data_IF_470363733860
#
_entry.id   IF_470363733860
#
_cell.length_a   1.000
_cell.length_b   1.000
_cell.length_c   1.000
_cell.angle_alpha   90.00
_cell.angle_beta   90.00
_cell.angle_gamma   90.00
#
_symmetry.space_group_name_H-M   'P 1'
#
loop_
_entity.id
_entity.type
_entity.pdbx_description
1 polymer ?
#
# COMPACT_ATOMS: atom_id res chain seq x y z
N UNK A 1 18.59 -14.40 51.91
CA UNK A 1 19.40 -15.36 50.76
C UNK A 1 19.90 -14.14 49.46
N UNK A 2 21.08 -13.90 49.27
CA UNK A 2 20.65 -12.68 48.35
C UNK A 2 21.37 -13.21 46.89
N UNK A 3 20.92 -13.34 45.90
CA UNK A 3 21.19 -13.75 44.45
C UNK A 3 22.06 -12.62 43.83
N UNK A 4 22.98 -12.67 42.89
CA UNK A 4 23.79 -11.89 42.46
C UNK A 4 23.51 -11.91 40.99
N UNK A 5 23.26 -10.49 40.30
CA UNK A 5 22.56 -10.14 39.23
C UNK A 5 23.89 -10.52 38.43
N UNK A 6 23.98 -11.17 37.15
CA UNK A 6 25.49 -11.67 36.11
C UNK A 6 25.28 -10.50 35.31
N UNK A 7 25.75 -9.49 35.28
CA UNK A 7 26.16 -8.91 33.84
C UNK A 7 26.80 -9.25 32.91
N UNK A 8 26.51 -9.99 31.83
CA UNK A 8 27.13 -10.55 30.50
C UNK A 8 27.52 -9.13 29.55
N UNK A 9 28.52 -8.47 29.60
CA UNK A 9 29.17 -7.82 28.63
C UNK A 9 29.10 -8.76 27.75
N UNK A 10 29.13 -8.47 26.66
CA UNK A 10 29.09 -8.67 24.81
C UNK A 10 29.95 -7.93 24.28
N UNK A 11 31.14 -7.85 24.14
CA UNK A 11 32.19 -7.38 23.25
C UNK A 11 32.10 -6.83 21.97
N UNK A 12 32.14 -5.91 21.42
CA UNK A 12 32.53 -5.42 20.15
C UNK A 12 33.23 -5.81 19.16
N UNK A 13 33.35 -6.34 18.53
CA UNK A 13 34.14 -7.23 17.64
C UNK A 13 33.88 -6.05 16.51
N UNK A 14 34.94 -4.95 16.37
CA UNK A 14 35.11 -3.49 15.15
C UNK A 14 36.10 -4.55 13.93
N UNK A 15 35.38 -5.18 13.03
CA UNK A 15 35.69 -5.06 12.02
C UNK A 15 35.76 -3.92 11.00
N UNK A 16 36.85 -3.10 10.77
CA UNK A 16 37.79 -2.55 9.66
C UNK A 16 37.70 -3.61 8.32
N UNK A 17 36.91 -2.91 7.38
CA UNK A 17 37.41 -3.34 5.93
C UNK A 17 36.94 -2.04 4.61
N UNK A 18 38.02 -1.94 4.52
CA UNK A 18 38.29 -0.50 3.56
C UNK A 18 38.33 -1.16 2.53
N UNK A 19 37.61 -0.61 1.13
CA UNK A 19 37.50 -1.20 0.28
C UNK A 19 37.27 -0.31 -0.87
N UNK A 20 38.35 0.87 -1.30
CA UNK A 20 38.03 1.49 -2.39
C UNK A 20 37.76 0.96 -3.68
N UNK A 21 37.39 1.07 -4.70
CA UNK A 21 36.75 1.04 -6.07
C UNK A 21 36.27 2.11 -6.77
N UNK A 22 37.07 2.86 -7.42
CA UNK A 22 36.63 4.27 -8.07
C UNK A 22 36.35 3.14 -9.58
N UNK A 23 35.44 3.76 -10.25
CA UNK A 23 35.14 4.03 -11.92
C UNK A 23 34.47 4.47 -12.31
N UNK A 24 35.08 4.99 -13.05
CA UNK A 24 34.04 6.89 -13.83
C UNK A 24 34.33 6.39 -15.53
N UNK A 25 32.89 6.30 -15.73
CA UNK A 25 32.80 6.10 -17.01
C UNK A 25 31.80 7.08 -17.66
N UNK A 26 32.11 8.20 -19.01
CA UNK A 26 31.26 9.10 -19.71
C UNK A 26 30.43 8.53 -20.83
N UNK A 27 29.46 8.53 -20.57
CA UNK A 27 28.57 8.15 -22.16
C UNK A 27 27.43 8.71 -22.37
N UNK A 28 28.62 10.05 -23.35
CA UNK A 28 27.23 11.07 -23.89
C UNK A 28 27.01 10.09 -25.58
N UNK A 29 25.62 10.61 -25.41
CA UNK A 29 25.23 9.73 -26.54
C UNK A 29 24.14 10.75 -27.01
N UNK A 30 24.08 11.59 -27.39
CA UNK A 30 23.12 12.70 -28.11
C UNK A 30 22.80 11.78 -29.51
N UNK A 31 21.38 11.76 -30.30
CA UNK A 31 20.99 11.12 -31.51
C UNK A 31 19.45 11.50 -31.64
N UNK A 32 19.27 12.93 -32.22
CA UNK A 32 18.79 13.20 -33.64
C UNK A 32 18.78 12.43 -34.44
N UNK A 33 17.36 11.99 -34.83
CA UNK A 33 16.94 11.77 -36.11
C UNK A 33 15.21 11.84 -36.17
N UNK A 34 15.01 12.72 -36.47
CA UNK A 34 14.04 12.99 -37.37
C UNK A 34 14.13 12.51 -38.88
N UNK A 35 12.65 11.52 -38.70
CA UNK A 35 12.59 11.35 -40.27
C UNK A 35 10.61 10.89 -40.72
N UNK A 36 10.33 11.80 -41.25
CA UNK A 36 9.03 11.99 -41.70
C UNK A 36 9.01 10.63 -42.73
N UNK A 37 8.25 10.09 -42.82
CA UNK A 37 7.72 9.45 -44.14
C UNK A 37 6.66 9.71 -44.89
N UNK A 38 6.67 10.42 -46.31
CA UNK A 38 4.99 10.81 -46.85
C UNK A 38 4.08 9.92 -47.12
N UNK A 39 2.93 11.44 -47.58
CA UNK A 39 1.85 10.62 -47.33
C UNK A 39 1.46 10.28 -48.75
N UNK A 40 1.09 8.86 -49.04
CA UNK A 40 0.46 8.52 -50.05
C UNK A 40 -0.57 8.14 -50.30
N UNK A 41 -1.67 9.13 -50.75
CA UNK A 41 -3.60 8.53 -50.60
C UNK A 41 -3.90 7.66 -51.32
N UNK A 42 -4.95 6.58 -50.96
CA UNK A 42 -5.49 5.95 -51.93
C UNK A 42 -7.02 5.93 -51.57
N UNK A 43 -7.70 6.37 -52.48
CA UNK A 43 -9.09 6.36 -52.38
C UNK A 43 -10.20 5.46 -52.05
N UNK A 44 -11.39 6.02 -51.80
CA UNK A 44 -12.69 6.18 -51.50
C UNK A 44 -13.03 4.43 -52.01
N UNK A 45 -13.78 3.55 -51.74
CA UNK A 45 -14.68 2.35 -52.07
C UNK A 45 -15.68 2.50 -50.92
N UNK A 46 -16.82 2.82 -51.51
CA UNK A 46 -18.00 2.23 -50.25
C UNK A 46 -18.75 1.33 -50.66
N UNK A 47 -19.02 0.08 -49.84
CA UNK A 47 -20.05 -0.85 -49.83
C UNK A 47 -19.74 -1.55 -48.67
N UNK A 48 -20.84 -2.08 -47.41
CA UNK A 48 -21.15 -3.20 -47.21
C UNK A 48 -22.21 -2.83 -45.69
N UNK A 49 -23.58 -1.87 -46.04
CA UNK A 49 -23.94 -2.09 -44.65
C UNK A 49 -24.66 -3.38 -44.39
N UNK A 50 -24.23 -4.27 -43.17
CA UNK A 50 -24.10 -4.90 -42.67
C UNK A 50 -24.87 -4.68 -40.98
N UNK A 51 -26.23 -4.56 -41.29
CA UNK A 51 -27.11 -4.87 -39.97
C UNK A 51 -26.51 -6.20 -38.99
N UNK A 52 -25.69 -5.46 -38.10
CA UNK A 52 -25.37 -6.26 -36.53
C UNK A 52 -26.44 -5.71 -35.60
N UNK A 53 -26.97 -6.50 -35.36
CA UNK A 53 -27.99 -6.93 -34.00
C UNK A 53 -27.05 -6.30 -33.33
N UNK A 54 -27.58 -4.87 -32.73
CA UNK A 54 -26.78 -4.57 -31.36
C UNK A 54 -27.60 -5.62 -30.15
N UNK A 55 -26.81 -6.78 -29.90
CA UNK A 55 -26.84 -7.24 -28.13
C UNK A 55 -26.69 -6.03 -27.19
N UNK A 56 -27.57 -5.70 -26.52
CA UNK A 56 -27.44 -4.90 -25.38
C UNK A 56 -26.67 -5.56 -24.72
N UNK A 57 -25.48 -4.61 -24.30
CA UNK A 57 -24.57 -4.99 -22.89
C UNK A 57 -25.31 -4.72 -21.92
N UNK A 58 -25.26 -5.81 -21.21
CA UNK A 58 -25.77 -5.86 -19.68
C UNK A 58 -25.27 -4.37 -19.29
N UNK A 59 -25.97 -3.45 -18.51
CA UNK A 59 -26.02 -2.62 -18.08
C UNK A 59 -24.94 -2.24 -16.94
N UNK A 60 -23.57 -2.21 -16.47
CA UNK A 60 -22.82 -2.36 -15.30
C UNK A 60 -24.08 -1.76 -14.25
N UNK A 61 -24.70 -3.61 -13.31
CA UNK A 61 -24.73 -3.19 -11.85
C UNK A 61 -24.33 -1.92 -11.26
N UNK A 62 -24.93 -1.10 -10.59
CA UNK A 62 -23.96 0.40 -9.59
C UNK A 62 -23.06 -0.61 -8.76
N UNK A 63 -21.67 -0.88 -8.93
CA UNK A 63 -20.91 -1.23 -8.17
C UNK A 63 -21.22 0.06 -6.78
N UNK A 64 -21.70 -0.59 -5.53
CA UNK A 64 -21.70 -0.10 -4.11
C UNK A 64 -20.43 0.74 -4.19
N UNK A 65 -21.01 1.97 -3.60
CA UNK A 65 -20.08 2.99 -3.65
C UNK A 65 -19.08 2.94 -1.98
N UNK A 66 -17.74 2.57 -2.40
CA UNK A 66 -16.72 2.49 -1.87
C UNK A 66 -16.96 3.56 -0.75
N UNK A 67 -16.54 2.62 0.99
CA UNK A 67 -16.94 3.40 2.09
C UNK A 67 -16.13 4.65 1.54
N UNK A 68 -15.88 5.55 2.57
CA UNK A 68 -14.76 6.86 2.66
C UNK A 68 -13.56 6.42 3.36
N UNK A 69 -12.49 6.24 2.92
CA UNK A 69 -11.31 5.49 3.48
C UNK A 69 -11.26 6.51 5.20
N UNK A 70 -11.33 7.83 4.88
CA UNK A 70 -10.95 8.92 6.61
C UNK A 70 -12.33 8.27 7.00
N UNK A 71 -13.07 7.64 7.13
CA UNK A 71 -14.15 7.04 7.89
C UNK A 71 -14.15 5.65 8.43
N UNK A 72 -12.74 5.03 7.92
CA UNK A 72 -13.11 3.62 7.90
C UNK A 72 -11.66 3.76 9.55
N UNK A 73 -11.02 4.68 9.66
CA UNK A 73 -10.09 5.16 10.31
C UNK A 73 -9.95 6.46 10.64
N UNK A 74 -10.58 6.89 12.19
CA UNK A 74 -10.13 8.22 12.64
C UNK A 74 -8.79 8.47 12.99
N UNK A 75 -9.15 9.67 12.98
CA UNK A 75 -7.25 10.67 13.40
C UNK A 75 -7.33 9.82 14.62
N UNK A 76 -7.76 9.59 15.72
CA UNK A 76 -7.48 9.23 16.91
C UNK A 76 -6.99 8.08 16.78
N UNK A 77 -7.84 6.98 16.36
CA UNK A 77 -7.22 5.61 16.08
C UNK A 77 -5.96 5.24 14.92
N UNK A 78 -5.61 6.32 14.12
CA UNK A 78 -4.97 6.63 13.39
C UNK A 78 -3.72 6.86 14.53
N UNK A 79 -3.56 7.57 15.34
CA UNK A 79 -2.65 8.17 16.45
C UNK A 79 -2.40 6.90 17.18
N UNK A 80 -3.41 6.23 17.97
CA UNK A 80 -3.17 4.96 18.43
C UNK A 80 -2.06 4.01 17.76
N UNK A 81 -2.76 3.80 16.93
CA UNK A 81 -2.11 2.64 15.87
C UNK A 81 -0.59 3.04 15.71
N UNK A 82 -0.31 4.54 15.31
CA UNK A 82 1.19 5.22 14.96
C UNK A 82 1.83 5.20 16.32
N UNK A 83 1.17 5.69 17.61
CA UNK A 83 1.94 6.15 18.66
C UNK A 83 2.01 7.50 19.09
N UNK A 84 2.24 8.28 18.20
CA UNK A 84 2.59 9.92 17.80
C UNK A 84 0.82 10.61 17.45
N UNK A 85 1.14 11.63 17.75
CA UNK A 85 0.26 12.77 17.00
C UNK A 85 0.29 12.89 15.91
N UNK A 86 -0.85 12.61 14.80
CA UNK A 86 -0.81 12.73 13.35
C UNK A 86 -1.69 14.37 13.07
N UNK A 87 -1.03 14.62 11.87
CA UNK A 87 -1.78 15.87 11.31
C UNK A 87 -3.17 15.74 10.52
N UNK A 88 -4.42 15.90 10.24
CA UNK A 88 -5.55 15.55 9.62
C UNK A 88 -5.49 14.83 8.65
N UNK A 89 -6.34 14.00 8.27
CA UNK A 89 -6.43 12.58 7.25
C UNK A 89 -6.99 13.46 5.90
N UNK A 90 -6.25 13.27 5.07
CA UNK A 90 -6.19 13.62 3.66
C UNK A 90 -6.18 12.81 2.74
N UNK A 91 -7.59 13.07 2.10
CA UNK A 91 -8.36 11.86 1.05
C UNK A 91 -7.88 12.12 -0.01
N UNK A 92 -7.58 11.36 -0.72
CA UNK A 92 -7.38 11.18 -2.08
C UNK A 92 -7.81 9.94 -3.46
N UNK A 93 -9.25 10.29 -3.45
CA UNK A 93 -9.92 9.34 -4.03
C UNK A 93 -10.06 8.16 -3.27
N UNK A 94 -9.52 7.18 -2.82
CA UNK A 94 -10.04 5.69 -2.68
C UNK A 94 -9.06 5.40 -1.55
N UNK A 95 -8.19 6.86 -1.16
CA UNK A 95 -7.32 6.37 -0.01
C UNK A 95 -7.51 7.90 0.54
N UNK A 96 -6.76 7.16 2.33
CA UNK A 96 -7.00 8.83 3.40
C UNK A 96 -5.01 8.24 3.86
N UNK A 97 -4.63 9.47 3.92
CA UNK A 97 -3.00 9.34 5.08
C UNK A 97 -3.18 10.20 5.80
N UNK A 98 -2.62 9.67 7.01
CA UNK A 98 -2.34 10.49 7.64
C UNK A 98 -0.98 10.97 8.13
N UNK A 99 -0.48 11.92 8.68
CA UNK A 99 1.12 12.02 8.41
C UNK A 99 1.52 12.98 9.68
N UNK A 100 2.79 12.10 10.71
CA UNK A 100 2.74 13.08 11.43
C UNK A 100 3.59 14.07 11.35
N UNK A 101 3.36 15.27 12.40
CA UNK A 101 4.40 16.44 11.65
C UNK A 101 5.79 16.64 11.74
N UNK A 102 6.26 17.33 10.76
CA UNK A 102 7.60 17.46 10.72
C UNK A 102 8.55 17.75 11.24
N UNK A 103 8.40 18.15 12.64
CA UNK A 103 9.04 18.21 14.02
C UNK A 103 8.97 17.19 14.95
N UNK A 104 8.08 15.82 14.69
CA UNK A 104 7.67 14.53 15.26
C UNK A 104 8.66 13.41 14.88
N UNK A 105 8.32 12.30 15.12
CA UNK A 105 8.82 11.69 14.89
C UNK A 105 8.47 10.99 13.53
N UNK A 106 9.08 10.45 12.38
CA UNK A 106 8.50 10.00 11.57
C UNK A 106 7.29 8.89 11.78
N UNK A 107 6.26 9.17 11.04
CA UNK A 107 5.01 8.30 11.21
C UNK A 107 4.10 8.58 10.51
N UNK A 108 3.20 7.57 9.37
CA UNK A 108 1.90 7.58 8.62
C UNK A 108 1.21 6.61 8.91
N UNK A 109 -0.48 6.38 8.48
CA UNK A 109 -1.16 5.69 8.38
C UNK A 109 -1.85 5.88 7.18
N UNK A 110 -1.84 5.01 6.32
CA UNK A 110 -2.45 4.64 4.62
C UNK A 110 -3.73 3.72 4.86
N UNK A 111 -4.85 4.87 4.32
CA UNK A 111 -5.97 3.27 4.08
C UNK A 111 -6.38 3.30 2.94
N UNK A 112 -6.45 2.41 2.01
CA UNK A 112 -6.24 2.25 1.12
C UNK A 112 -7.95 1.18 0.77
N UNK A 113 -9.03 1.33 0.21
CA UNK A 113 -10.41 1.16 -0.09
C UNK A 113 -10.56 0.29 -1.45
N UNK A 114 -11.09 -0.41 -1.59
CA UNK A 114 -11.89 -1.30 -3.45
C UNK A 114 -10.42 -1.94 -3.75
N UNK A 115 -9.68 -1.49 -5.26
CA UNK A 115 -9.05 -2.27 -5.57
C UNK A 115 -7.54 -1.84 -5.51
N UNK A 116 -7.62 -0.94 -4.72
CA UNK A 116 -6.48 -0.32 -4.51
C UNK A 116 -5.49 -1.20 -3.53
N UNK A 117 -6.70 -1.02 -1.89
CA UNK A 117 -6.63 -2.73 -1.33
C UNK A 117 -6.22 -3.80 -1.23
N UNK A 118 -7.16 -3.90 -2.57
CA UNK A 118 -6.53 -5.56 -3.03
C UNK A 118 -5.34 -5.75 -3.95
N UNK A 119 -5.16 -5.05 -4.67
CA UNK A 119 -3.67 -5.01 -5.34
C UNK A 119 -2.88 -4.57 -4.35
N UNK A 120 -2.22 -3.91 -3.14
CA UNK A 120 -1.43 -4.34 -2.12
C UNK A 120 -1.44 -5.49 -1.47
N UNK A 121 -2.41 -6.07 -1.20
CA UNK A 121 -2.83 -7.59 -0.99
C UNK A 121 -1.72 -8.44 -1.87
N UNK A 122 -2.12 -8.25 -3.16
CA UNK A 122 -1.17 -8.91 -4.34
C UNK A 122 0.03 -8.73 -4.24
N UNK A 123 0.58 -7.51 -4.41
CA UNK A 123 2.30 -7.31 -4.52
C UNK A 123 3.04 -7.89 -2.75
N UNK A 124 1.70 -7.64 -1.83
CA UNK A 124 2.73 -8.51 -0.56
C UNK A 124 2.74 -9.91 -0.94
N UNK A 125 1.90 -10.62 -1.57
CA UNK A 125 1.92 -12.02 -1.86
C UNK A 125 3.46 -11.85 -2.72
N UNK A 126 3.47 -11.32 -3.71
CA UNK A 126 3.97 -11.34 -5.35
C UNK A 126 5.69 -11.11 -4.50
N UNK A 127 5.77 -10.22 -3.71
CA UNK A 127 7.17 -10.16 -2.73
C UNK A 127 7.18 -11.40 -1.84
N UNK A 128 6.65 -12.09 -1.74
CA UNK A 128 6.69 -13.23 -0.58
C UNK A 128 6.89 -13.01 0.63
N UNK A 129 6.44 -12.14 1.16
CA UNK A 129 5.83 -11.46 2.51
C UNK A 129 5.44 -11.84 3.26
N UNK A 130 5.67 -12.31 4.52
CA UNK A 130 4.67 -13.33 5.51
C UNK A 130 3.06 -12.46 5.74
N UNK A 131 2.11 -13.26 5.29
CA UNK A 131 1.04 -12.56 5.47
C UNK A 131 0.54 -13.70 6.67
N UNK A 132 -0.62 -13.69 7.69
CA UNK A 132 -0.68 -14.00 8.72
C UNK A 132 -2.55 -13.78 8.51
N UNK A 133 -3.32 -14.68 8.74
CA UNK A 133 -4.43 -14.94 8.63
C UNK A 133 -4.76 -14.46 9.78
N UNK A 134 -6.04 -13.42 9.73
CA UNK A 134 -6.58 -13.05 11.42
C UNK A 134 -8.00 -13.62 11.31
N UNK A 135 -7.98 -14.69 12.33
CA UNK A 135 -9.42 -15.47 12.11
C UNK A 135 -10.39 -14.63 12.65
N UNK A 136 -11.42 -14.55 12.31
CA UNK A 136 -13.03 -13.81 12.54
C UNK A 136 -12.82 -11.91 12.59
N UNK A 137 -12.11 -12.08 11.44
CA UNK A 137 -12.11 -10.37 11.24
C UNK A 137 -12.48 -10.33 9.57
N UNK A 138 -13.95 -9.73 9.35
CA UNK A 138 -14.41 -9.85 8.30
C UNK A 138 -15.10 -11.03 7.85
N UNK A 139 -14.45 -11.02 6.28
CA UNK A 139 -14.91 -12.64 5.68
C UNK A 139 -13.76 -12.78 5.65
N UNK A 140 -12.75 -12.30 5.22
CA UNK A 140 -11.20 -12.63 5.26
C UNK A 140 -10.29 -11.73 5.55
N UNK A 141 -9.47 -11.77 5.99
CA UNK A 141 -8.55 -10.87 6.82
C UNK A 141 -6.98 -11.16 7.25
N UNK A 142 -6.00 -10.08 6.30
CA UNK A 142 -4.41 -10.80 6.90
C UNK A 142 -3.79 -9.35 7.37
N UNK A 143 -2.61 -10.00 8.26
CA UNK A 143 -1.88 -8.86 8.82
C UNK A 143 -0.39 -9.33 7.95
N UNK A 144 0.47 -8.48 7.75
CA UNK A 144 2.10 -8.18 7.64
C UNK A 144 2.32 -7.12 8.69
N UNK A 145 4.22 -6.98 8.59
CA UNK A 145 4.58 -6.65 9.77
C UNK A 145 4.42 -5.63 9.39
N UNK A 146 3.98 -4.62 8.73
CA UNK A 146 3.50 -3.31 8.32
C UNK A 146 2.23 -2.89 8.29
N UNK A 147 0.98 -4.21 7.96
CA UNK A 147 0.04 -3.41 7.30
C UNK A 147 -1.16 -4.47 7.87
N UNK A 148 -2.55 -4.16 7.37
CA UNK A 148 -3.53 -5.19 7.66
C UNK A 148 -4.12 -5.22 6.66
N UNK A 149 -5.14 -6.46 6.12
CA UNK A 149 -5.84 -6.48 5.10
C UNK A 149 -7.15 -6.90 5.43
N UNK A 150 -8.20 -5.94 5.23
CA UNK A 150 -9.77 -6.82 5.60
C UNK A 150 -10.80 -6.86 4.34
N UNK A 151 -11.42 -7.82 3.82
CA UNK A 151 -12.27 -8.28 3.20
C UNK A 151 -13.69 -8.30 4.08
N UNK A 152 -14.75 -7.22 3.46
CA UNK A 152 -15.94 -7.71 4.04
C UNK A 152 -17.23 -6.99 2.88
N UNK A 153 -18.24 -8.19 2.94
CA UNK A 153 -19.42 -7.24 2.22
C UNK A 153 -18.74 -6.93 1.03
N UNK A 154 -17.91 -7.76 -0.11
CA UNK A 154 -17.43 -7.69 -1.08
C UNK A 154 -16.42 -6.38 -1.64
N UNK A 155 -15.78 -5.81 -0.50
CA UNK A 155 -15.27 -4.49 -0.47
C UNK A 155 -14.23 -5.23 0.53
N UNK A 156 -12.91 -4.75 -0.30
CA UNK A 156 -11.18 -4.86 0.21
C UNK A 156 -10.93 -3.47 0.69
N UNK A 157 -10.50 -3.46 2.35
CA UNK A 157 -9.44 -2.24 3.24
C UNK A 157 -8.52 -2.43 3.18
N UNK A 158 -7.24 -1.70 3.27
CA UNK A 158 -6.14 -2.15 3.89
C UNK A 158 -5.36 -0.96 4.79
N UNK A 159 -4.94 -0.91 5.61
CA UNK A 159 -4.35 0.17 6.73
C UNK A 159 -2.81 -0.21 6.56
N UNK A 160 -2.03 0.30 6.15
CA UNK A 160 -0.85 0.42 6.26
C UNK A 160 0.24 1.43 7.22
N UNK A 161 0.69 0.80 8.13
CA UNK A 161 1.61 1.47 9.20
C UNK A 161 3.01 2.27 9.03
N UNK A 162 3.14 3.06 8.70
CA UNK A 162 4.61 3.47 8.48
C UNK A 162 5.48 3.94 9.74
N UNK A 163 6.51 3.52 10.63
CA UNK A 163 7.31 4.03 11.70
C UNK A 163 8.47 3.68 11.74
N UNK A 164 9.31 4.24 12.61
CA UNK A 164 10.77 3.69 12.86
C UNK A 164 10.50 3.06 13.88
N UNK A 165 10.30 1.76 14.24
CA UNK A 165 10.40 0.85 15.47
C UNK A 165 10.44 -0.54 15.46
N UNK A 166 10.46 -1.60 16.24
CA UNK A 166 10.68 -2.99 16.11
C UNK A 166 9.32 -3.05 15.48
N UNK A 167 9.04 -4.05 14.27
CA UNK A 167 7.95 -4.45 13.54
C UNK A 167 6.64 -5.39 14.45
N UNK A 168 7.76 -5.90 15.60
CA UNK A 168 6.66 -6.99 16.16
C UNK A 168 5.81 -6.00 17.30
N UNK A 169 6.57 -5.00 17.83
CA UNK A 169 5.38 -3.85 18.31
C UNK A 169 4.08 -3.13 17.71
N UNK A 170 4.07 -3.26 16.21
CA UNK A 170 2.99 -3.41 15.40
C UNK A 170 1.77 -4.09 15.48
N UNK A 171 2.24 -5.57 15.72
CA UNK A 171 1.44 -6.48 15.23
C UNK A 171 -0.35 -6.24 16.38
N UNK A 172 0.00 -6.42 17.34
CA UNK A 172 -1.16 -5.63 18.39
C UNK A 172 -2.50 -4.74 18.02
N UNK A 173 -1.48 -3.53 17.90
CA UNK A 173 -2.21 -2.64 17.39
C UNK A 173 -2.64 -2.71 16.40
N UNK A 174 -1.85 -2.95 14.84
CA UNK A 174 -2.62 -3.18 13.85
C UNK A 174 -3.48 -4.53 13.78
N UNK A 175 -3.86 -5.31 14.75
CA UNK A 175 -4.89 -6.75 14.51
C UNK A 175 -5.78 -5.99 15.24
N UNK A 176 -5.73 -4.45 16.13
CA UNK A 176 -7.65 -3.68 16.85
C UNK A 176 -7.59 -3.05 15.95
N UNK A 177 -7.31 -2.78 14.74
CA UNK A 177 -7.21 -1.64 13.80
C UNK A 177 -7.94 -2.53 12.52
N UNK A 178 -7.43 -3.62 12.57
CA UNK A 178 -8.33 -4.23 11.32
C UNK A 178 -9.80 -5.10 12.07
N UNK A 179 -10.28 -4.86 13.26
CA UNK A 179 -11.50 -5.09 13.99
C UNK A 179 -12.01 -4.29 13.71
N UNK A 180 -11.62 -2.89 14.06
CA UNK A 180 -12.76 -1.53 13.59
C UNK A 180 -13.01 -1.58 12.29
N UNK A 181 -12.14 -1.80 11.42
CA UNK A 181 -12.31 -1.61 9.91
C UNK A 181 -13.48 -2.63 9.67
N UNK A 182 -13.06 -4.18 9.77
CA UNK A 182 -14.12 -5.19 9.83
C UNK A 182 -15.44 -4.69 10.12
N UNK A 183 -15.57 -3.73 11.15
CA UNK A 183 -16.96 -3.72 11.86
C UNK A 183 -17.39 -2.62 10.74
N UNK A 184 -16.72 -1.36 10.29
CA UNK A 184 -17.15 -0.55 9.23
C UNK A 184 -17.74 -0.74 7.98
N UNK A 185 -16.74 -1.72 7.27
CA UNK A 185 -17.19 -2.47 6.18
C UNK A 185 -18.22 -2.93 5.97
#
# INVERSE_FOLDING_TARGET
MTVPKQIRRHRRSVLLLAGLLATAGPVAGCGDTEETPPVAGVEATPEAVVAGTTAAEPSPTPAASAPDPCALVSRREAEQLAGTPLEEGQPVRETCTYTGPTSGPTAQVEIFVGEGARKFLDIERDLGHELRPLAGVGDEAYASHEAVFVHRSGVWASVRLVRLNDPAENRAPLERVARTVAGRL
#
